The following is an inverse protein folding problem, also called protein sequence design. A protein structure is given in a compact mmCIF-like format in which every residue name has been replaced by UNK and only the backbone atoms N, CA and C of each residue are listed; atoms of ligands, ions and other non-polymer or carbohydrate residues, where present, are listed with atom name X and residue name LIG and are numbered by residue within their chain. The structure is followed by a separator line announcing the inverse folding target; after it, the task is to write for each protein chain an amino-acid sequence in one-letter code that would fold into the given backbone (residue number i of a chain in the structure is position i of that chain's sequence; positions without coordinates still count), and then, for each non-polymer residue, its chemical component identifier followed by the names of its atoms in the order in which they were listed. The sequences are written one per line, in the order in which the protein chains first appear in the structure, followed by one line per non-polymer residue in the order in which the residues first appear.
data_IF_350701768894
#
_entry.id   IF_350701768894
#
_cell.length_a   1.000
_cell.length_b   1.000
_cell.length_c   1.000
_cell.angle_alpha   90.00
_cell.angle_beta   90.00
_cell.angle_gamma   90.00
#
_symmetry.space_group_name_H-M   'P 1'
#
loop_
_entity.id
_entity.type
_entity.pdbx_description
1 polymer ?
#
# COMPACT_ATOMS: atom_id res chain seq x y z
N UNK A 1 6.60 -4.67 -8.43
CA UNK A 1 6.60 -4.04 -7.32
C UNK A 1 5.10 -4.08 -6.86
N UNK A 2 4.34 -3.60 -7.02
CA UNK A 2 2.42 -3.67 -6.78
C UNK A 2 2.19 -5.41 -7.11
N UNK A 3 2.89 -5.54 -8.48
CA UNK A 3 1.41 -6.92 -8.50
C UNK A 3 2.49 -8.48 -8.03
N UNK A 4 3.48 -7.90 -7.67
CA UNK A 4 4.39 -9.20 -6.93
C UNK A 4 4.03 -9.50 -5.59
N UNK A 5 3.65 -8.33 -4.59
CA UNK A 5 3.20 -8.71 -3.36
C UNK A 5 1.73 -8.75 -3.35
N UNK A 6 1.02 -8.44 -4.27
CA UNK A 6 -0.19 -9.11 -4.14
C UNK A 6 -0.62 -10.75 -4.62
N UNK A 7 0.61 -11.40 -5.04
CA UNK A 7 0.66 -12.78 -5.09
C UNK A 7 1.78 -13.64 -4.31
N UNK A 8 2.19 -12.51 -3.86
CA UNK A 8 3.29 -13.44 -2.65
C UNK A 8 2.43 -13.84 -1.19
N UNK A 9 2.37 -15.73 -0.94
CA UNK A 9 2.06 -15.42 0.10
C UNK A 9 3.48 -15.97 1.44
N UNK A 10 3.53 -15.08 2.53
CA UNK A 10 4.48 -14.71 3.64
C UNK A 10 4.57 -15.71 4.31
N UNK A 11 5.52 -16.85 4.62
CA UNK A 11 5.96 -17.96 5.51
C UNK A 11 7.12 -17.05 6.02
N UNK A 12 7.59 -18.43 6.77
CA UNK A 12 8.48 -18.20 7.76
C UNK A 12 10.16 -17.80 6.98
N UNK A 13 10.06 -18.62 5.46
CA UNK A 13 11.08 -18.44 4.75
C UNK A 13 11.22 -17.21 4.00
N UNK A 14 10.08 -16.57 4.05
CA UNK A 14 9.61 -15.31 3.53
C UNK A 14 8.95 -14.26 4.18
N UNK A 15 9.96 -13.88 4.99
CA UNK A 15 8.71 -12.74 5.75
C UNK A 15 8.14 -11.89 5.23
N UNK A 16 7.17 -11.19 5.67
CA UNK A 16 6.58 -9.85 5.64
C UNK A 16 7.43 -8.37 5.67
N UNK A 17 8.23 -8.24 5.23
CA UNK A 17 8.89 -7.09 5.42
C UNK A 17 8.57 -5.60 4.64
N UNK A 18 8.44 -5.06 5.54
CA UNK A 18 7.95 -3.20 5.50
C UNK A 18 7.86 -2.96 4.00
N UNK A 19 9.16 -3.00 3.49
CA UNK A 19 10.05 -2.39 2.72
C UNK A 19 8.92 -3.06 1.46
N UNK A 20 8.80 -3.99 1.83
CA UNK A 20 7.97 -4.90 0.62
C UNK A 20 6.59 -4.76 0.28
N UNK A 21 6.21 -3.94 1.45
CA UNK A 21 4.87 -3.24 1.33
C UNK A 21 4.35 -2.17 0.98
N UNK A 22 3.38 -1.98 -0.77
CA UNK A 22 3.27 -0.75 -1.49
C UNK A 22 2.26 -0.07 -0.32
N UNK A 23 3.36 0.58 0.48
CA UNK A 23 2.22 1.51 1.47
C UNK A 23 2.13 2.78 0.35
N UNK A 24 0.46 3.65 0.67
CA UNK A 24 0.18 4.56 -0.02
C UNK A 24 0.98 5.75 0.81
N UNK A 25 2.46 5.98 0.53
CA UNK A 25 2.72 7.13 1.33
C UNK A 25 3.64 7.71 0.29
N UNK A 26 4.22 9.13 0.36
CA UNK A 26 5.12 9.74 -0.44
C UNK A 26 6.28 9.44 -0.33
N UNK A 27 6.70 8.30 0.68
CA UNK A 27 7.80 8.06 0.89
C UNK A 27 8.58 6.78 -0.23
N UNK A 28 9.66 6.94 -0.73
CA UNK A 28 10.28 5.79 -1.48
C UNK A 28 10.18 4.30 -0.59
N UNK A 29 9.81 3.56 -1.50
CA UNK A 29 9.29 1.95 0.15
C UNK A 29 10.98 1.54 0.68
N UNK A 30 12.20 2.03 0.08
CA UNK A 30 13.28 1.49 1.09
C UNK A 30 13.73 2.49 2.23
N UNK A 31 13.11 4.05 2.50
CA UNK A 31 13.24 4.93 3.28
C UNK A 31 12.00 5.12 4.06
N UNK A 32 10.91 4.46 3.52
CA UNK A 32 9.72 3.88 4.69
C UNK A 32 10.28 3.97 6.13
N UNK A 33 10.28 4.24 7.06
CA UNK A 33 9.63 3.35 8.69
C UNK A 33 8.76 3.80 8.71
N UNK A 34 8.43 2.28 10.34
CA UNK A 34 6.61 2.38 10.83
C UNK A 34 6.58 3.32 10.82
N UNK A 35 7.08 5.02 11.54
CA UNK A 35 6.88 5.82 12.31
C UNK A 35 5.72 6.42 10.66
N UNK A 36 6.39 6.83 9.36
CA UNK A 36 6.04 7.33 8.51
C UNK A 36 4.42 6.41 8.00
N UNK A 37 3.98 5.13 8.31
CA UNK A 37 3.03 4.81 8.13
C UNK A 37 2.11 5.31 8.90
N UNK A 38 1.73 6.91 8.85
CA UNK A 38 0.74 7.29 9.91
C UNK A 38 -0.41 7.62 8.90
N UNK A 39 -1.77 8.05 9.61
CA UNK A 39 -3.25 8.49 8.85
C UNK A 39 -2.92 9.72 8.10
N UNK A 40 -2.01 10.87 8.53
CA UNK A 40 -1.38 12.16 8.01
C UNK A 40 -0.67 11.52 6.37
N UNK A 41 0.27 10.93 6.73
CA UNK A 41 0.93 10.74 5.71
C UNK A 41 0.20 9.78 4.03
N UNK A 42 -0.47 9.05 4.34
CA UNK A 42 -1.85 8.58 3.95
C UNK A 42 -2.93 9.19 3.25
N UNK A 43 -3.23 10.84 4.10
CA UNK A 43 -4.33 11.36 3.33
C UNK A 43 -3.27 12.32 2.13
N UNK A 44 -2.12 12.63 2.61
CA UNK A 44 -1.48 13.37 2.13
C UNK A 44 -0.46 12.51 0.99
N UNK A 45 -0.96 11.29 0.84
CA UNK A 45 -0.90 11.06 -0.24
C UNK A 45 -1.55 10.83 -1.84
N UNK A 46 -3.31 10.41 -1.26
CA UNK A 46 -4.32 10.43 -1.89
C UNK A 46 -4.62 11.80 -2.32
N UNK A 47 -4.46 12.98 -1.23
CA UNK A 47 -5.03 14.22 -1.81
C UNK A 47 -3.69 14.99 -3.12
N UNK A 48 -2.63 14.30 -3.16
CA UNK A 48 -1.40 14.47 -4.10
C UNK A 48 -2.19 13.86 -5.33
N UNK A 49 -2.59 12.29 -4.75
CA UNK A 49 -3.12 11.61 -6.15
C UNK A 49 -4.09 12.11 -6.79
N UNK A 50 -5.24 12.56 -6.32
CA UNK A 50 -6.26 13.32 -6.64
C UNK A 50 -6.17 14.81 -7.36
N UNK A 51 -5.14 15.26 -7.24
CA UNK A 51 -4.28 16.66 -8.08
C UNK A 51 -4.21 15.77 -9.39
N UNK A 52 -3.15 14.59 -9.67
CA UNK A 52 -2.85 14.31 -10.57
C UNK A 52 -3.34 13.00 -11.62
N UNK A 53 -3.81 12.63 -11.31
CA UNK A 53 -4.93 11.51 -12.19
C UNK A 53 -6.21 12.27 -12.08
N UNK A 54 -6.92 11.40 -13.46
CA UNK A 54 -8.05 11.71 -13.75
C UNK A 54 -8.91 11.32 -12.33
N UNK A 55 -10.39 11.72 -12.59
CA UNK A 55 -11.55 10.98 -11.46
C UNK A 55 -11.63 9.61 -11.59
N UNK A 56 -11.45 8.79 -12.58
CA UNK A 56 -11.76 7.50 -12.62
C UNK A 56 -10.56 6.77 -12.46
N UNK A 57 -9.37 7.24 -12.84
CA UNK A 57 -8.03 6.72 -12.58
C UNK A 57 -7.63 6.91 -10.89
N UNK A 58 -8.06 8.08 -10.20
CA UNK A 58 -8.25 8.26 -8.79
C UNK A 58 -8.89 7.13 -8.09
N UNK A 59 -10.20 7.45 -8.77
CA UNK A 59 -11.50 6.31 -8.32
C UNK A 59 -10.56 4.48 -7.92
N UNK A 60 -10.11 4.27 -9.02
CA UNK A 60 -9.87 3.28 -9.19
C UNK A 60 -8.36 2.54 -8.74
N UNK A 61 -7.71 4.26 -8.21
CA UNK A 61 -6.09 3.88 -6.86
C UNK A 61 -7.17 3.68 -5.60
N UNK A 62 -8.37 4.19 -5.32
CA UNK A 62 -8.73 4.60 -4.19
C UNK A 62 -9.34 3.03 -3.47
N UNK A 63 -10.09 2.07 -5.02
CA UNK A 63 -11.17 0.94 -4.89
C UNK A 63 -9.43 0.36 -4.78
N UNK A 64 -8.34 -0.13 -5.38
CA UNK A 64 -7.44 -1.06 -5.49
C UNK A 64 -6.79 -1.15 -3.78
N UNK A 65 -6.65 0.30 -3.77
CA UNK A 65 -5.81 0.62 -2.35
C UNK A 65 -7.19 -0.56 -1.17
N UNK A 66 -8.21 0.18 -0.81
CA UNK A 66 -9.11 -0.62 0.17
C UNK A 66 -9.14 -2.14 -0.06
N UNK A 67 -8.74 -2.93 -1.42
CA UNK A 67 -8.87 -3.70 -1.51
C UNK A 67 -7.59 -4.71 -1.00
N UNK A 68 -6.45 -3.86 -1.17
CA UNK A 68 -5.28 -4.45 -0.81
C UNK A 68 -4.84 -4.00 0.33
N UNK A 69 -5.24 -3.47 1.06
CA UNK A 69 -5.14 -3.37 2.80
C UNK A 69 -6.38 -3.85 3.72
N UNK A 70 -7.10 -4.52 2.46
CA UNK A 70 -8.47 -4.95 3.61
C UNK A 70 -8.13 -6.62 4.84
N UNK A 71 -8.14 -6.53 5.91
CA UNK A 71 -8.17 -7.10 7.09
C UNK A 71 -8.16 -8.12 6.75
N UNK A 72 -9.26 -8.57 6.29
CA UNK A 72 -9.69 -10.33 6.02
C UNK A 72 -8.73 -11.22 4.59
N UNK A 73 -8.12 -9.82 3.79
CA UNK A 73 -7.03 -10.29 2.67
C UNK A 73 -5.50 -10.73 3.76
N UNK A 74 -5.34 -9.67 3.96
CA UNK A 74 -4.27 -9.53 5.32
C UNK A 74 -4.09 -10.89 6.24
N UNK A 75 -5.09 -11.11 6.61
CA UNK A 75 -5.22 -12.54 7.74
C UNK A 75 -5.35 -13.52 7.09
N UNK A 76 -5.76 -13.79 5.74
CA UNK A 76 -5.48 -14.93 4.89
C UNK A 76 -4.12 -15.28 3.91
N UNK A 77 -3.22 -14.31 4.68
CA UNK A 77 -1.94 -14.43 3.65
C UNK A 77 -0.48 -14.69 5.10
N UNK A 78 -1.00 -14.87 6.13
CA UNK A 78 -0.58 -15.24 6.88
C UNK A 78 -0.19 -16.84 7.12
#
# INVERSE_FOLDING_TARGET
VSKEFDQTTFSPQHPLDIEFVPWPVLYHPRMTHFGDICWQNIEAFFEVAKKQLTPKDYATLVSTSHKRFHPDRWASRK
#
